data_IF_532636263883
#
_entry.id   IF_532636263883
#
_cell.length_a   1.000
_cell.length_b   1.000
_cell.length_c   1.000
_cell.angle_alpha   90.00
_cell.angle_beta   90.00
_cell.angle_gamma   90.00
#
_symmetry.space_group_name_H-M   'P 1'
#
loop_
_entity.id
_entity.type
_entity.pdbx_description
1 polymer ?
#
# COMPACT_ATOMS: atom_id res chain seq x y z
N UNK A 1 6.04 1.57 -47.66
CA UNK A 1 6.72 2.72 -46.86
C UNK A 1 5.76 2.32 -45.49
N UNK A 2 5.60 1.88 -44.71
CA UNK A 2 5.32 1.74 -43.49
C UNK A 2 5.35 2.37 -42.23
N UNK A 3 4.10 3.33 -42.43
CA UNK A 3 3.76 5.00 -41.20
C UNK A 3 4.49 4.15 -39.97
N UNK A 4 5.77 4.83 -38.73
CA UNK A 4 5.78 4.70 -38.20
C UNK A 4 4.35 5.46 -37.04
N UNK A 5 3.77 4.36 -36.60
CA UNK A 5 3.01 5.30 -35.68
C UNK A 5 3.79 4.93 -34.31
N UNK A 6 4.38 6.30 -33.83
CA UNK A 6 5.03 6.58 -32.68
C UNK A 6 3.83 6.19 -31.66
N UNK A 7 3.70 4.88 -31.18
CA UNK A 7 3.03 4.94 -29.65
C UNK A 7 3.21 5.72 -28.90
N UNK A 8 1.88 6.73 -28.88
CA UNK A 8 1.63 7.89 -28.14
C UNK A 8 1.26 6.70 -26.09
N UNK A 9 1.92 6.60 -25.59
CA UNK A 9 1.44 6.06 -24.29
C UNK A 9 0.29 7.10 -23.38
N UNK A 10 -0.52 6.52 -22.43
CA UNK A 10 -1.20 7.21 -22.18
C UNK A 10 -0.11 8.24 -21.05
N UNK A 11 -0.45 9.57 -20.80
CA UNK A 11 0.21 10.48 -19.93
C UNK A 11 -0.52 9.82 -18.19
N UNK A 12 1.45 9.68 -17.53
CA UNK A 12 1.30 9.81 -16.34
C UNK A 12 1.39 10.99 -16.10
N UNK A 13 0.67 11.11 -15.20
CA UNK A 13 0.66 12.28 -13.95
C UNK A 13 1.76 11.55 -13.04
N UNK A 14 2.97 12.00 -13.08
CA UNK A 14 3.82 11.51 -11.88
C UNK A 14 3.34 12.28 -10.41
N UNK A 15 2.95 13.17 -10.24
CA UNK A 15 2.69 13.89 -9.04
C UNK A 15 1.88 13.01 -8.55
N UNK A 16 0.40 13.04 -9.08
CA UNK A 16 -0.85 12.14 -8.57
C UNK A 16 -0.10 11.32 -7.36
N UNK A 17 0.59 10.42 -8.47
CA UNK A 17 1.11 8.89 -8.16
C UNK A 17 2.80 8.48 -7.32
N UNK A 18 2.69 10.44 -6.60
CA UNK A 18 3.73 10.22 -5.46
C UNK A 18 3.75 9.92 -4.24
N UNK A 19 2.40 9.94 -3.98
CA UNK A 19 2.35 9.35 -2.55
C UNK A 19 2.30 7.35 -2.22
N UNK A 20 1.51 7.04 -3.24
CA UNK A 20 2.29 5.43 -3.37
C UNK A 20 3.62 5.00 -4.10
N UNK A 21 4.40 6.35 -4.61
CA UNK A 21 5.98 5.92 -4.60
C UNK A 21 6.55 6.02 -3.64
N UNK A 22 6.24 7.10 -2.90
CA UNK A 22 6.94 7.31 -1.47
C UNK A 22 6.61 6.34 -0.41
N UNK A 23 5.56 5.77 -0.35
CA UNK A 23 5.36 4.76 0.41
C UNK A 23 5.84 3.18 0.26
N UNK A 24 5.83 2.57 -1.45
CA UNK A 24 6.62 1.71 -2.28
C UNK A 24 7.90 1.97 -1.90
N UNK A 25 8.63 3.19 -1.49
CA UNK A 25 10.16 3.30 -1.58
C UNK A 25 10.25 3.20 -0.34
N UNK A 26 9.60 3.84 0.63
CA UNK A 26 9.81 3.40 2.13
C UNK A 26 10.06 2.42 2.68
N UNK A 27 8.94 1.26 2.18
CA UNK A 27 9.13 -0.41 2.37
C UNK A 27 10.69 -0.65 1.47
N UNK A 28 10.75 -0.08 0.57
CA UNK A 28 11.82 -1.19 0.30
C UNK A 28 13.69 -0.40 0.29
N UNK A 29 13.47 0.37 0.71
CA UNK A 29 14.09 1.62 1.69
C UNK A 29 14.69 1.34 2.92
N UNK A 30 13.20 0.63 3.96
CA UNK A 30 13.99 -0.34 4.94
C UNK A 30 13.80 -1.58 5.09
N UNK A 31 13.82 -2.36 3.67
CA UNK A 31 13.98 -3.77 3.32
C UNK A 31 15.83 -4.04 3.08
N UNK A 32 15.70 -2.74 2.13
CA UNK A 32 17.44 -2.66 2.10
C UNK A 32 18.15 -2.15 2.92
N UNK A 33 18.16 -1.28 3.56
CA UNK A 33 18.75 -0.62 4.96
C UNK A 33 18.62 -1.85 6.17
N UNK A 34 17.53 -2.56 6.37
CA UNK A 34 17.50 -3.65 6.83
C UNK A 34 18.44 -4.47 6.89
N UNK A 35 18.49 -5.31 5.31
CA UNK A 35 19.25 -6.27 4.97
C UNK A 35 20.96 -6.07 4.96
N UNK A 36 20.94 -4.46 4.78
CA UNK A 36 22.40 -4.35 4.95
C UNK A 36 23.33 -3.70 5.89
N UNK A 37 22.55 -3.83 7.04
CA UNK A 37 22.80 -2.86 8.85
C UNK A 37 22.39 -4.19 9.95
N UNK A 38 23.33 -4.81 10.54
CA UNK A 38 23.47 -5.76 11.66
C UNK A 38 22.30 -5.12 12.97
N UNK A 39 22.26 -4.02 12.62
CA UNK A 39 22.21 -3.33 14.35
C UNK A 39 21.18 -1.52 14.10
N UNK A 40 20.04 -1.71 14.18
CA UNK A 40 19.53 -0.41 13.98
C UNK A 40 19.32 0.13 15.26
N UNK A 41 19.36 0.96 15.61
CA UNK A 41 18.73 2.14 16.68
C UNK A 41 17.09 1.76 16.95
N UNK A 42 16.93 1.22 17.71
CA UNK A 42 15.32 0.84 18.40
C UNK A 42 14.47 1.65 17.83
N UNK A 43 14.69 3.14 17.75
CA UNK A 43 13.14 3.51 17.27
C UNK A 43 13.42 3.73 15.55
N UNK A 44 14.84 3.84 15.22
CA UNK A 44 14.66 4.18 13.77
C UNK A 44 13.72 3.86 12.85
N UNK A 45 13.21 2.68 12.98
CA UNK A 45 12.20 1.87 12.12
C UNK A 45 11.14 2.38 11.75
N UNK A 46 10.47 2.77 13.08
CA UNK A 46 8.87 3.13 13.33
C UNK A 46 9.20 4.52 13.04
N UNK A 47 10.27 5.51 13.40
CA UNK A 47 10.60 7.05 13.13
C UNK A 47 10.05 7.20 11.34
N UNK A 48 11.35 6.22 10.88
CA UNK A 48 11.30 6.08 9.15
C UNK A 48 9.81 5.55 8.58
N UNK A 49 9.39 4.57 8.91
CA UNK A 49 7.65 4.61 8.53
C UNK A 49 6.87 5.87 8.89
N UNK A 50 6.74 6.25 10.05
CA UNK A 50 5.97 7.69 9.92
C UNK A 50 6.43 8.69 8.71
N UNK A 51 7.54 9.32 8.81
CA UNK A 51 8.62 9.52 8.02
C UNK A 51 8.12 9.69 6.56
N UNK A 52 7.90 7.99 5.77
CA UNK A 52 7.63 8.48 4.78
C UNK A 52 5.96 8.57 4.41
N UNK A 53 5.03 7.98 5.58
CA UNK A 53 3.78 8.42 5.45
C UNK A 53 3.40 9.57 5.84
N UNK A 54 3.88 10.33 6.85
CA UNK A 54 4.02 12.09 6.80
C UNK A 54 4.34 12.15 4.92
N UNK A 55 5.32 12.28 5.05
CA UNK A 55 5.81 12.65 3.56
C UNK A 55 4.71 12.44 2.45
N UNK A 56 4.03 10.98 2.49
CA UNK A 56 2.88 10.99 1.66
C UNK A 56 1.95 11.17 1.68
N UNK A 57 1.67 12.08 3.23
CA UNK A 57 0.47 12.95 3.56
C UNK A 57 0.59 14.58 2.92
N UNK A 58 1.77 14.95 3.32
CA UNK A 58 2.04 16.30 2.90
C UNK A 58 2.64 16.02 1.14
N UNK A 59 2.51 15.26 0.86
CA UNK A 59 1.99 15.15 -1.19
C UNK A 59 0.75 15.24 -1.37
N UNK A 60 0.22 14.63 -0.60
CA UNK A 60 -1.92 14.57 -0.23
C UNK A 60 -2.39 15.55 -0.77
N UNK A 61 -2.17 16.57 0.60
CA UNK A 61 -2.48 18.19 0.62
C UNK A 61 -1.75 18.88 -0.73
N UNK A 62 -0.81 18.50 -1.15
CA UNK A 62 -0.99 19.41 -2.27
C UNK A 62 -1.92 19.32 -3.85
N UNK A 63 -1.75 17.72 -3.86
CA UNK A 63 -2.81 17.09 -4.43
C UNK A 63 -4.15 17.74 -4.23
N UNK A 64 -4.39 17.47 -2.95
CA UNK A 64 -6.01 18.10 -2.36
C UNK A 64 -6.03 19.42 -3.07
N UNK A 65 -5.07 20.34 -3.03
CA UNK A 65 -5.09 21.61 -3.36
C UNK A 65 -5.74 21.61 -4.83
N UNK A 66 -4.71 21.30 -5.53
CA UNK A 66 -4.70 21.23 -7.20
C UNK A 66 -6.05 20.52 -7.33
N UNK A 67 -6.66 19.78 -7.25
CA UNK A 67 -8.03 19.11 -7.23
C UNK A 67 -8.98 20.00 -7.28
N UNK A 68 -8.53 21.43 -5.69
CA UNK A 68 -9.47 21.83 -5.92
C UNK A 68 -9.72 23.19 -6.55
N UNK A 69 -8.39 23.79 -7.79
CA UNK A 69 -8.43 24.37 -8.86
C UNK A 69 -8.47 23.83 -9.97
N UNK A 70 -8.52 22.57 -10.27
CA UNK A 70 -8.53 22.28 -11.45
C UNK A 70 -9.78 20.50 -12.21
N UNK A 71 -10.28 20.37 -10.62
CA UNK A 71 -11.02 19.32 -10.24
C UNK A 71 -10.93 17.72 -10.43
N UNK A 72 -11.55 17.33 -10.63
CA UNK A 72 -11.36 15.36 -10.80
C UNK A 72 -10.28 15.36 -11.88
N UNK A 73 -9.23 14.30 -11.32
CA UNK A 73 -8.26 13.70 -12.56
C UNK A 73 -8.27 12.17 -12.19
N UNK A 74 -8.43 11.92 -13.89
CA UNK A 74 -7.97 10.10 -13.86
C UNK A 74 -6.36 9.92 -14.55
N UNK A 75 -5.57 9.33 -13.43
CA UNK A 75 -4.25 8.85 -14.19
C UNK A 75 -4.09 7.80 -15.08
N UNK A 76 -3.08 7.51 -15.48
CA UNK A 76 -2.63 6.14 -15.99
C UNK A 76 -3.89 5.68 -16.71
N UNK A 77 -4.34 6.61 -18.03
CA UNK A 77 -5.17 6.31 -18.75
C UNK A 77 -6.48 5.69 -18.41
N UNK A 78 -7.29 6.77 -17.13
CA UNK A 78 -8.49 6.45 -16.42
C UNK A 78 -8.47 5.11 -15.50
N UNK A 79 -7.48 4.71 -15.17
CA UNK A 79 -7.34 3.06 -14.40
C UNK A 79 -7.42 3.54 -13.22
N UNK A 80 -6.80 4.93 -12.09
CA UNK A 80 -6.83 5.52 -11.13
C UNK A 80 -7.30 6.41 -11.42
N UNK A 81 -8.71 7.00 -10.11
CA UNK A 81 -9.04 8.25 -10.19
C UNK A 81 -8.76 8.78 -8.92
N UNK A 82 -8.57 10.50 -8.94
CA UNK A 82 -7.80 10.82 -7.74
C UNK A 82 -9.06 12.10 -7.36
N UNK A 83 -9.83 11.94 -6.59
CA UNK A 83 -10.76 12.77 -6.24
C UNK A 83 -11.09 13.10 -4.44
N UNK A 84 -11.73 13.85 -4.13
CA UNK A 84 -11.88 14.49 -2.95
C UNK A 84 -12.01 12.81 -1.78
N UNK A 85 -13.18 12.50 -2.32
CA UNK A 85 -13.28 11.19 -1.98
C UNK A 85 -11.99 10.33 -1.63
N UNK A 86 -11.21 9.75 -2.40
CA UNK A 86 -10.09 8.99 -2.34
C UNK A 86 -8.64 9.53 -2.02
N UNK A 87 -8.84 10.90 -2.24
CA UNK A 87 -7.86 11.50 -0.85
C UNK A 87 -8.62 11.48 0.42
N UNK A 88 -9.70 11.71 0.87
CA UNK A 88 -10.19 11.72 2.24
C UNK A 88 -9.84 10.01 2.78
N UNK A 89 -10.21 9.06 1.70
CA UNK A 89 -9.59 7.74 2.45
C UNK A 89 -8.25 7.51 2.39
N UNK A 90 -7.58 8.00 1.53
CA UNK A 90 -6.07 8.10 1.39
C UNK A 90 -5.68 8.54 2.82
N UNK A 91 -5.85 9.83 3.26
CA UNK A 91 -5.79 10.30 4.36
C UNK A 91 -5.56 9.26 5.69
N UNK A 92 -6.80 8.64 6.12
CA UNK A 92 -7.52 7.93 6.66
C UNK A 92 -6.52 6.63 6.91
N UNK A 93 -5.95 6.17 5.52
CA UNK A 93 -5.14 5.04 5.67
C UNK A 93 -3.82 4.90 6.05
N UNK A 94 -3.25 6.64 5.64
CA UNK A 94 -1.81 7.04 5.85
C UNK A 94 -1.80 6.97 8.02
N UNK A 95 -2.97 8.08 8.24
CA UNK A 95 -3.28 8.25 9.65
C UNK A 95 -3.11 6.76 10.42
N UNK A 96 -3.91 5.72 9.83
CA UNK A 96 -3.74 4.30 10.91
C UNK A 96 -2.32 3.44 10.53
N UNK A 97 -2.08 3.78 9.55
CA UNK A 97 -0.46 3.08 9.21
C UNK A 97 0.52 3.99 10.20
N UNK A 98 0.64 5.20 10.32
CA UNK A 98 1.20 6.11 10.85
C UNK A 98 1.16 5.56 12.61
N UNK A 99 -0.34 5.36 12.88
CA UNK A 99 -0.72 4.93 14.42
C UNK A 99 -0.12 3.60 14.66
N UNK A 100 -0.71 2.87 13.43
CA UNK A 100 -0.13 1.43 13.76
C UNK A 100 1.64 1.16 13.77
N UNK A 101 2.59 2.36 13.52
CA UNK A 101 3.57 1.79 13.31
C UNK A 101 4.30 2.53 14.57
N UNK A 102 3.62 3.38 15.02
CA UNK A 102 3.85 3.61 16.74
C UNK A 102 3.39 2.66 17.76
N UNK A 103 2.36 2.23 17.53
CA UNK A 103 1.97 1.33 18.49
C UNK A 103 2.62 -0.16 17.78
N UNK A 104 3.14 -0.30 17.06
CA UNK A 104 3.54 -1.64 16.97
C UNK A 104 4.95 -1.45 17.53
N UNK A 105 5.65 -0.18 17.35
CA UNK A 105 7.18 0.03 17.82
C UNK A 105 6.77 -0.18 19.48
N UNK A 106 5.94 0.22 20.21
CA UNK A 106 5.51 0.32 22.05
C UNK A 106 5.59 -1.28 22.29
N UNK A 107 5.22 -2.28 21.22
CA UNK A 107 4.73 -3.67 21.72
C UNK A 107 5.98 -4.22 21.31
N UNK A 108 6.69 -3.79 19.90
CA UNK A 108 8.08 -5.15 19.64
C UNK A 108 9.39 -4.68 20.18
N UNK A 109 9.44 -3.34 21.02
CA UNK A 109 10.58 -2.90 21.48
C UNK A 109 11.51 -4.22 22.04
N UNK A 110 12.02 -4.01 21.79
CA UNK A 110 12.89 -5.62 22.86
C UNK A 110 12.30 -6.79 22.84
N UNK A 111 11.84 -7.25 21.69
CA UNK A 111 11.59 -8.75 21.51
C UNK A 111 12.26 -9.21 20.45
N UNK A 112 12.25 -10.01 20.07
CA UNK A 112 12.88 -11.36 19.05
C UNK A 112 12.20 -10.70 17.76
N UNK A 113 11.07 -10.39 17.46
CA UNK A 113 9.94 -9.84 16.28
C UNK A 113 10.46 -7.98 15.68
N UNK A 114 11.54 -7.54 16.68
CA UNK A 114 11.60 -6.31 16.70
C UNK A 114 12.78 -5.69 14.82
N UNK A 115 12.01 -5.66 13.97
CA UNK A 115 12.65 -6.11 12.61
C UNK A 115 11.89 -5.24 11.52
N UNK A 116 12.71 -4.38 10.53
CA UNK A 116 12.47 -3.67 9.58
C UNK A 116 11.09 -4.54 8.82
N UNK A 117 11.08 -5.99 8.98
CA UNK A 117 10.08 -6.45 7.67
C UNK A 117 8.81 -6.50 8.25
N UNK A 118 8.32 -5.84 9.36
CA UNK A 118 6.64 -5.64 9.91
C UNK A 118 6.21 -3.99 9.43
N UNK A 119 7.55 -3.38 9.83
CA UNK A 119 7.39 -1.52 9.06
C UNK A 119 7.46 -1.98 7.66
N UNK A 120 8.07 -2.65 6.97
CA UNK A 120 8.19 -2.46 5.44
C UNK A 120 6.85 -3.35 4.63
N UNK A 121 6.31 -4.27 5.26
CA UNK A 121 5.17 -4.92 5.09
C UNK A 121 3.42 -3.71 5.27
N UNK A 122 3.90 -3.41 6.42
CA UNK A 122 2.61 -2.27 6.78
C UNK A 122 2.73 -1.09 5.62
N UNK A 123 3.95 -1.01 5.27
CA UNK A 123 4.24 0.28 3.87
C UNK A 123 3.65 -0.42 2.58
N UNK A 124 3.97 -1.69 2.32
CA UNK A 124 3.21 -2.41 1.17
C UNK A 124 1.41 -2.21 1.50
N UNK A 125 1.30 -2.90 2.36
CA UNK A 125 -0.55 -3.01 2.83
C UNK A 125 -0.85 -1.75 2.80
N UNK A 126 -0.15 -0.35 3.11
CA UNK A 126 -1.08 0.89 3.02
C UNK A 126 -0.44 0.88 1.36
N UNK A 127 0.43 1.05 0.43
CA UNK A 127 0.45 1.25 -0.92
C UNK A 127 -0.96 0.44 -1.92
N UNK A 128 -1.04 -0.55 -0.97
CA UNK A 128 -2.05 -1.79 -1.94
C UNK A 128 -3.61 -1.11 -1.77
N UNK A 129 -3.71 -0.70 -0.30
CA UNK A 129 -4.74 -0.05 0.17
C UNK A 129 -5.23 1.81 -1.19
N UNK A 130 -3.69 2.43 -0.90
CA UNK A 130 -4.15 3.47 -1.36
C UNK A 130 -4.30 3.52 -3.03
N UNK A 131 -3.93 2.35 -3.52
CA UNK A 131 -4.20 1.58 -5.18
C UNK A 131 -5.56 1.16 -4.90
N UNK A 132 -6.32 0.74 -3.98
CA UNK A 132 -7.71 0.13 -4.16
C UNK A 132 -8.47 1.55 -4.06
N UNK A 133 -7.98 2.36 -3.22
CA UNK A 133 -8.89 3.96 -2.80
C UNK A 133 -9.23 4.47 -4.32
N UNK A 134 -7.93 4.71 -4.87
CA UNK A 134 -7.84 5.38 -6.08
C UNK A 134 -8.75 4.71 -7.74
N UNK A 135 -9.08 2.81 -7.35
CA UNK A 135 -9.29 2.12 -8.03
C UNK A 135 -10.67 2.41 -8.78
N UNK A 136 -10.66 3.08 -10.44
CA UNK A 136 -11.50 2.74 -11.36
C UNK A 136 -11.77 1.93 -11.98
N UNK A 137 -11.21 0.79 -12.14
CA UNK A 137 -11.43 -0.85 -12.50
C UNK A 137 -11.63 -1.45 -11.58
N UNK A 138 -12.36 -2.31 -11.61
CA UNK A 138 -12.70 -3.61 -10.65
C UNK A 138 -11.19 -4.83 -10.44
N UNK A 139 -10.53 -4.65 -11.55
CA UNK A 139 -9.23 -5.68 -11.80
C UNK A 139 -8.25 -4.79 -11.03
N UNK A 140 -8.44 -3.02 -11.06
CA UNK A 140 -7.05 -3.12 -10.46
C UNK A 140 -7.45 -2.46 -8.71
N UNK A 141 -8.73 -2.80 -8.32
CA UNK A 141 -9.10 -2.62 -7.19
C UNK A 141 -9.16 -3.97 -6.47
N UNK A 142 -9.19 -4.89 -7.38
CA UNK A 142 -8.52 -6.67 -6.96
C UNK A 142 -7.03 -6.21 -6.81
N UNK A 143 -6.46 -5.71 -7.59
CA UNK A 143 -4.80 -5.67 -7.40
C UNK A 143 -4.64 -5.14 -6.03
N UNK A 144 -5.25 -3.99 -5.60
CA UNK A 144 -4.88 -3.32 -4.45
C UNK A 144 -5.38 -4.47 -3.07
N UNK A 145 -7.02 -4.81 -3.48
CA UNK A 145 -7.00 -5.60 -1.94
C UNK A 145 -6.26 -6.81 -1.95
N UNK A 146 -5.77 -7.70 -3.19
CA UNK A 146 -4.78 -8.98 -2.91
C UNK A 146 -3.30 -7.83 -2.50
N UNK A 147 -2.85 -6.90 -3.00
CA UNK A 147 -1.36 -6.09 -2.15
C UNK A 147 -1.94 -6.04 -0.46
N UNK A 148 -3.29 -5.66 0.01
CA UNK A 148 -3.20 -5.42 1.41
C UNK A 148 -3.18 -6.83 1.77
N UNK A 149 -3.81 -7.70 1.05
CA UNK A 149 -4.17 -9.07 1.96
C UNK A 149 -3.03 -9.75 2.27
N UNK A 150 -2.07 -9.99 1.28
CA UNK A 150 -1.08 -10.74 1.23
C UNK A 150 0.02 -10.06 2.26
N UNK A 151 0.23 -8.90 2.77
CA UNK A 151 0.54 -8.00 3.44
C UNK A 151 0.52 -8.26 4.76
N UNK A 152 -0.64 -8.00 4.90
CA UNK A 152 -1.60 -8.79 6.44
C UNK A 152 -1.33 -10.13 6.52
N UNK A 153 -1.62 -10.79 5.30
CA UNK A 153 -1.56 -12.80 5.90
C UNK A 153 -0.12 -12.67 6.64
N UNK A 154 1.01 -12.67 6.03
CA UNK A 154 2.30 -12.11 6.27
C UNK A 154 2.74 -11.53 7.72
N UNK A 155 2.03 -10.24 7.97
CA UNK A 155 2.13 -9.51 9.22
C UNK A 155 1.12 -10.74 10.16
N UNK A 156 0.58 -11.05 10.19
CA UNK A 156 -0.39 -11.85 10.64
C UNK A 156 0.31 -13.34 11.05
N UNK A 157 0.85 -13.41 10.99
CA UNK A 157 1.90 -14.72 10.79
C UNK A 157 3.83 -14.45 10.76
N UNK A 158 3.67 -13.25 11.55
CA UNK A 158 5.20 -12.40 11.75
C UNK A 158 5.56 -13.03 12.79
N UNK A 159 5.05 -13.81 13.90
CA UNK A 159 5.74 -14.41 15.34
C UNK A 159 5.92 -15.93 15.04
N UNK A 160 7.01 -16.01 14.02
CA UNK A 160 7.48 -17.82 13.90
C UNK A 160 7.44 -18.19 14.93
N UNK A 161 7.98 -17.84 16.11
CA UNK A 161 8.04 -19.16 17.36
C UNK A 161 6.65 -19.31 17.94
N UNK A 162 5.60 -18.36 18.01
CA UNK A 162 4.40 -18.44 18.36
C UNK A 162 3.25 -19.69 17.61
N UNK A 163 3.12 -21.01 17.65
CA UNK A 163 1.69 -21.78 16.54
C UNK A 163 0.64 -21.03 17.20
N UNK A 164 -0.12 -19.97 17.41
CA UNK A 164 -1.26 -19.44 17.28
C UNK A 164 -0.85 -18.31 16.17
N UNK A 165 0.46 -17.67 16.07
CA UNK A 165 0.22 -16.41 15.28
C UNK A 165 0.40 -17.34 13.63
N UNK A 166 1.31 -18.37 13.59
CA UNK A 166 1.23 -19.63 12.47
C UNK A 166 0.01 -20.27 12.15
N UNK A 167 -0.72 -20.31 12.92
CA UNK A 167 -2.44 -20.65 12.90
C UNK A 167 -3.19 -19.47 12.79
N UNK A 168 -3.24 -18.11 13.28
CA UNK A 168 -3.58 -17.19 12.70
C UNK A 168 -3.61 -16.85 11.03
N UNK A 169 -2.26 -16.31 10.87
CA UNK A 169 -1.68 -16.62 8.79
C UNK A 169 -2.14 -16.95 8.40
N UNK A 170 -2.42 -18.46 9.13
CA UNK A 170 -2.94 -19.73 7.96
C UNK A 170 -4.20 -19.77 7.60
N UNK A 171 -5.43 -19.37 8.64
CA UNK A 171 -6.75 -19.08 8.65
C UNK A 171 -7.09 -17.51 7.88
N UNK A 172 -6.31 -16.63 8.03
CA UNK A 172 -6.65 -15.64 7.27
C UNK A 172 -6.21 -15.71 5.82
N UNK A 173 -5.05 -16.30 5.43
CA UNK A 173 -4.68 -16.61 3.99
C UNK A 173 -5.73 -17.75 3.59
N UNK A 174 -6.21 -18.56 4.03
CA UNK A 174 -7.11 -19.55 3.61
C UNK A 174 -8.54 -18.87 2.90
N UNK A 175 -8.76 -18.20 4.02
CA UNK A 175 -10.15 -17.11 4.13
C UNK A 175 -10.20 -16.14 3.59
N UNK A 176 -9.05 -15.52 3.15
CA UNK A 176 -8.77 -14.41 2.46
C UNK A 176 -8.85 -14.86 0.85
N UNK A 177 -8.05 -15.93 0.45
CA UNK A 177 -8.01 -16.57 -0.83
C UNK A 177 -9.35 -17.15 -1.41
N UNK A 178 -10.16 -17.73 -0.50
CA UNK A 178 -11.08 -17.86 -0.92
C UNK A 178 -12.33 -16.82 -0.94
N UNK A 179 -12.52 -15.83 -0.59
CA UNK A 179 -12.77 -14.65 -0.74
C UNK A 179 -12.86 -14.10 -2.23
N UNK A 180 -11.36 -13.65 -2.07
CA UNK A 180 -10.53 -13.46 -3.41
C UNK A 180 -11.06 -14.11 -5.32
N UNK A 181 -11.40 -15.25 -4.56
CA UNK A 181 -11.86 -16.24 -5.67
C UNK A 181 -13.19 -16.11 -6.36
N UNK A 182 -14.15 -15.89 -5.34
CA UNK A 182 -15.67 -15.03 -5.09
C UNK A 182 -15.32 -13.91 -5.74
N UNK A 183 -14.25 -13.11 -5.00
CA UNK A 183 -14.58 -11.96 -5.63
C UNK A 183 -13.97 -11.69 -7.00
N UNK A 184 -12.65 -12.41 -8.05
CA UNK A 184 -12.38 -12.61 -9.24
C UNK A 184 -13.51 -13.06 -9.95
N UNK A 185 -14.10 -14.22 -9.69
CA UNK A 185 -15.47 -14.74 -10.43
C UNK A 185 -16.42 -13.78 -10.48
N UNK A 186 -17.02 -12.71 -9.57
CA UNK A 186 -17.79 -11.81 -9.55
C UNK A 186 -17.29 -10.78 -10.75
N UNK A 187 -16.02 -10.42 -10.69
CA UNK A 187 -15.77 -9.35 -11.85
C UNK A 187 -15.69 -10.40 -13.26
N UNK A 188 -15.56 -12.15 -13.38
CA UNK A 188 -15.08 -11.99 -14.53
C UNK A 188 -17.12 -12.16 -15.36
N UNK A 189 -17.41 -12.30 -14.72
CA UNK A 189 -18.59 -12.15 -15.01
C UNK A 189 -19.63 -11.04 -15.14
N UNK A 190 -19.36 -10.44 -14.43
CA UNK A 190 -19.61 -8.74 -14.97
C UNK A 190 -18.83 -8.45 -16.13
N UNK A 191 -17.46 -8.92 -16.30
CA UNK A 191 -16.85 -8.44 -17.95
C UNK A 191 -17.17 -9.69 -19.10
N UNK A 192 -17.72 -10.35 -19.27
CA UNK A 192 -18.15 -11.76 -19.64
C UNK A 192 -19.57 -12.03 -20.25
N UNK A 193 -20.22 -10.97 -19.36
CA UNK A 193 -21.46 -10.88 -19.73
C UNK A 193 -21.97 -10.17 -20.64
#
# INVERSE_FOLDING_TARGET
>A
MVAQDTFIGPSVDWFALSPHLVLVGGALFLMVVGALTPVWPRNLMSLTTVGFTVAAAVLSVFIWNDIGAEGPSAIVGGVLAVDRLSLFLTFAVLAATALVALMSDAELRGTDNDGPEIYSLLLVAATGALVMVGANELIVMFLGLETVSLALYVLAASDRRRSASQESGMKYFILGGLASAFFLYGIALLYGG
#
